data_IF_409497011458
#
_entry.id   IF_409497011458
#
_cell.length_a   1.000
_cell.length_b   1.000
_cell.length_c   1.000
_cell.angle_alpha   90.00
_cell.angle_beta   90.00
_cell.angle_gamma   90.00
#
_symmetry.space_group_name_H-M   'P 1'
#
loop_
_entity.id
_entity.type
_entity.pdbx_description
1 polymer ?
#
# COMPACT_ATOMS: atom_id res chain seq x y z
N UNK A 1 2.30 -26.23 17.56
CA UNK A 1 2.02 -25.23 16.18
C UNK A 1 2.39 -25.34 14.47
N UNK A 2 1.34 -25.91 13.79
CA UNK A 2 1.77 -26.66 12.84
C UNK A 2 1.74 -25.33 11.84
N UNK A 3 3.08 -25.28 11.05
CA UNK A 3 2.98 -24.10 9.63
C UNK A 3 2.66 -25.17 8.51
N UNK A 4 1.88 -24.80 8.11
CA UNK A 4 1.06 -25.31 6.90
C UNK A 4 2.15 -25.59 5.92
N UNK A 5 2.98 -26.49 5.70
CA UNK A 5 3.78 -27.23 4.78
C UNK A 5 3.32 -27.25 3.20
N UNK A 6 3.15 -26.12 2.34
CA UNK A 6 3.11 -26.37 1.10
C UNK A 6 4.06 -27.07 0.21
N UNK A 7 3.56 -28.44 0.29
CA UNK A 7 3.89 -29.20 -0.88
C UNK A 7 4.03 -28.55 -2.87
N UNK A 8 4.60 -27.90 -2.78
CA UNK A 8 5.00 -27.83 -4.40
C UNK A 8 5.54 -29.31 -4.80
N UNK A 9 4.73 -29.79 -5.62
CA UNK A 9 5.17 -31.03 -6.55
C UNK A 9 6.02 -30.63 -7.69
N UNK A 10 7.18 -31.59 -7.55
CA UNK A 10 8.15 -31.30 -8.66
C UNK A 10 7.86 -31.54 -9.80
N UNK A 11 7.55 -30.21 -10.24
CA UNK A 11 7.28 -30.68 -12.10
C UNK A 11 8.60 -29.42 -13.00
N UNK A 12 9.55 -29.57 -13.25
CA UNK A 12 9.95 -28.57 -14.67
C UNK A 12 10.41 -27.52 -14.16
N UNK A 13 11.75 -27.21 -14.05
CA UNK A 13 12.07 -25.93 -14.55
C UNK A 13 11.59 -24.88 -15.42
N UNK A 14 10.72 -24.36 -15.53
CA UNK A 14 10.65 -23.11 -16.19
C UNK A 14 10.99 -21.88 -15.33
N UNK A 15 12.07 -21.41 -15.41
CA UNK A 15 12.49 -20.46 -15.17
C UNK A 15 11.70 -19.05 -14.90
N UNK A 16 10.89 -18.67 -13.99
CA UNK A 16 10.51 -17.77 -13.61
C UNK A 16 11.12 -16.50 -13.52
N UNK A 17 10.65 -15.85 -14.92
CA UNK A 17 11.77 -14.53 -16.02
C UNK A 17 11.76 -14.11 -14.04
N UNK A 18 12.91 -13.69 -13.61
CA UNK A 18 13.33 -12.85 -12.46
C UNK A 18 12.92 -12.00 -12.74
N UNK A 19 12.25 -10.98 -12.24
CA UNK A 19 11.99 -9.50 -12.51
C UNK A 19 13.23 -8.99 -11.86
N UNK A 20 14.21 -8.41 -13.01
CA UNK A 20 14.97 -7.71 -13.42
C UNK A 20 14.69 -6.24 -12.75
N UNK A 21 14.89 -6.41 -11.51
CA UNK A 21 15.02 -4.67 -10.91
C UNK A 21 15.37 -4.18 -11.85
N UNK A 22 14.73 -2.66 -12.20
CA UNK A 22 15.33 -1.82 -13.20
C UNK A 22 16.39 -0.96 -13.02
N UNK A 23 16.99 -1.29 -11.69
CA UNK A 23 18.01 -0.97 -11.33
C UNK A 23 18.81 -1.74 -10.06
N UNK A 24 19.91 -2.61 -10.47
CA UNK A 24 20.60 -3.00 -9.18
C UNK A 24 21.76 -2.48 -9.09
N UNK A 25 21.55 -1.50 -7.78
CA UNK A 25 22.22 -0.95 -7.29
C UNK A 25 23.19 -1.99 -5.97
N UNK A 26 24.80 -1.75 -6.62
CA UNK A 26 25.47 -2.72 -5.66
C UNK A 26 25.89 -1.80 -4.60
N UNK A 27 25.20 -2.03 -3.67
CA UNK A 27 25.98 -1.73 -2.18
C UNK A 27 27.11 -2.54 -1.06
N UNK A 28 27.73 -1.52 -0.17
CA UNK A 28 28.39 -2.34 0.60
C UNK A 28 27.71 -2.99 1.73
N UNK A 29 28.04 -4.50 1.68
CA UNK A 29 27.40 -5.10 3.02
C UNK A 29 27.29 -4.37 4.19
N UNK A 30 28.47 -3.77 5.02
CA UNK A 30 28.03 -2.83 5.94
C UNK A 30 27.24 -1.55 5.90
N UNK A 31 26.93 -1.48 4.65
CA UNK A 31 25.45 -0.12 4.83
C UNK A 31 24.22 -0.77 4.97
N UNK A 32 24.10 -2.15 4.19
CA UNK A 32 22.54 -2.44 4.74
C UNK A 32 22.42 -3.02 6.34
N UNK A 33 23.32 -2.85 6.99
CA UNK A 33 23.08 -2.99 8.52
C UNK A 33 22.83 -1.79 9.46
N UNK A 34 23.38 -0.46 8.30
CA UNK A 34 23.18 0.80 9.37
C UNK A 34 22.03 1.27 9.38
N UNK A 35 21.98 1.93 10.87
CA UNK A 35 20.51 2.07 10.37
C UNK A 35 19.92 3.50 9.92
N UNK A 36 21.02 4.27 9.22
CA UNK A 36 20.59 5.33 8.20
C UNK A 36 20.08 4.89 7.08
N UNK A 37 20.59 4.12 6.45
CA UNK A 37 19.96 3.14 5.45
C UNK A 37 18.75 2.23 5.88
N UNK A 38 18.70 2.08 6.48
CA UNK A 38 17.35 1.25 7.36
C UNK A 38 15.83 2.26 7.01
N UNK A 39 16.10 3.29 7.70
CA UNK A 39 15.45 4.57 7.61
C UNK A 39 14.84 5.04 6.67
N UNK A 40 15.69 5.27 5.93
CA UNK A 40 15.96 6.08 4.48
C UNK A 40 15.19 5.11 3.39
N UNK A 41 15.46 3.62 3.33
CA UNK A 41 14.49 2.70 2.80
C UNK A 41 13.26 2.48 3.32
N UNK A 42 13.27 2.50 4.85
CA UNK A 42 11.37 2.36 5.36
C UNK A 42 10.35 4.01 5.14
N UNK A 43 11.05 4.78 5.20
CA UNK A 43 10.78 6.18 4.66
C UNK A 43 10.34 6.36 3.36
N UNK A 44 11.05 5.61 2.22
CA UNK A 44 11.01 5.51 0.68
C UNK A 44 9.78 5.00 0.59
N UNK A 45 9.85 3.85 1.22
CA UNK A 45 8.59 2.57 1.00
C UNK A 45 7.18 3.24 1.81
N UNK A 46 7.25 3.77 2.71
CA UNK A 46 6.44 4.69 3.34
C UNK A 46 5.97 5.66 2.26
N UNK A 47 6.02 6.49 1.45
CA UNK A 47 6.16 7.42 0.44
C UNK A 47 5.65 6.88 -0.37
N UNK A 48 6.18 5.83 -0.82
CA UNK A 48 5.55 4.88 -2.27
C UNK A 48 4.11 4.34 -2.04
N UNK A 49 4.37 4.06 -0.97
CA UNK A 49 2.81 3.43 -0.44
C UNK A 49 2.07 4.75 -0.26
N UNK A 50 2.29 5.89 0.37
CA UNK A 50 1.31 7.04 0.51
C UNK A 50 0.97 7.46 -0.88
N UNK A 51 1.58 7.48 -1.49
CA UNK A 51 1.24 8.18 -2.92
C UNK A 51 0.59 7.01 -3.81
N UNK A 52 0.78 5.55 -3.80
CA UNK A 52 0.13 4.85 -4.31
C UNK A 52 -1.30 4.90 -3.52
N UNK A 53 -1.93 4.57 -2.18
CA UNK A 53 -2.88 4.48 -1.44
C UNK A 53 -3.92 5.84 -1.56
N UNK A 54 -3.22 7.24 -1.69
CA UNK A 54 -4.02 8.17 -2.16
C UNK A 54 -4.80 8.08 -3.27
N UNK A 55 -3.66 7.11 -4.40
CA UNK A 55 -4.25 7.08 -5.62
C UNK A 55 -5.81 5.97 -6.22
N UNK A 56 -5.87 5.50 -5.14
CA UNK A 56 -6.47 4.70 -4.51
C UNK A 56 -7.84 4.80 -3.80
N UNK A 57 -7.34 5.96 -2.81
CA UNK A 57 -8.18 6.29 -1.12
C UNK A 57 -9.71 6.00 -1.57
N UNK A 58 -10.03 6.35 -2.88
CA UNK A 58 -11.98 6.49 -2.93
C UNK A 58 -12.24 5.24 -4.18
N UNK A 59 -11.31 4.35 -3.98
CA UNK A 59 -11.94 3.08 -5.34
C UNK A 59 -12.67 2.40 -4.46
N UNK A 60 -13.34 1.33 -4.85
CA UNK A 60 -13.95 0.36 -3.98
C UNK A 60 -13.54 -1.20 -3.86
N UNK A 61 -12.40 -1.16 -4.66
CA UNK A 61 -11.41 -2.42 -4.13
C UNK A 61 -10.51 -1.88 -3.18
N UNK A 62 -10.35 -0.13 -2.54
CA UNK A 62 -9.36 0.15 -1.66
C UNK A 62 -9.11 -0.85 -0.40
N UNK A 63 -10.37 -1.69 0.16
CA UNK A 63 -9.65 -2.63 1.07
C UNK A 63 -8.66 -3.55 0.81
N UNK A 64 -9.13 -4.06 -0.78
CA UNK A 64 -8.46 -5.26 -1.16
C UNK A 64 -6.92 -4.85 -1.67
N UNK A 65 -6.77 -3.62 -1.98
CA UNK A 65 -5.54 -3.43 -2.66
C UNK A 65 -4.47 -2.93 -1.41
N UNK A 66 -5.24 -2.76 -0.21
CA UNK A 66 -4.25 -2.24 1.10
C UNK A 66 -3.79 -3.06 1.74
N UNK A 67 -4.30 -4.39 1.55
CA UNK A 67 -4.27 -5.80 2.38
C UNK A 67 -3.10 -6.19 2.94
N UNK A 68 -2.49 -6.49 1.57
CA UNK A 68 -0.95 -7.01 1.83
C UNK A 68 -0.21 -6.03 2.42
N UNK A 69 0.01 -5.03 1.86
CA UNK A 69 1.21 -3.84 2.73
C UNK A 69 0.85 -3.69 3.72
N UNK A 70 -0.83 -3.81 4.39
CA UNK A 70 -0.95 -3.22 6.13
C UNK A 70 -0.21 -4.07 6.75
N UNK A 71 -0.70 -5.60 6.17
CA UNK A 71 -0.13 -6.78 6.78
C UNK A 71 0.99 -6.91 6.98
N UNK A 72 2.05 -6.56 5.92
CA UNK A 72 3.60 -6.68 5.77
C UNK A 72 3.96 -5.52 6.71
N UNK A 73 2.96 -4.28 7.18
CA UNK A 73 3.22 -3.24 7.42
C UNK A 73 3.51 -3.23 8.84
N UNK A 74 2.26 -4.15 9.66
CA UNK A 74 2.22 -4.54 10.79
C UNK A 74 3.00 -5.87 11.66
N UNK A 75 3.18 -6.66 10.21
CA UNK A 75 4.87 -7.16 10.56
C UNK A 75 5.87 -6.42 11.11
N UNK A 76 6.32 -6.17 10.25
CA UNK A 76 7.40 -5.02 10.17
C UNK A 76 7.29 -4.36 11.75
N UNK A 77 6.53 -3.60 12.27
CA UNK A 77 6.11 -2.73 12.86
C UNK A 77 6.69 -3.94 14.26
N UNK A 78 5.86 -5.16 14.56
CA UNK A 78 6.27 -6.16 15.93
C UNK A 78 7.75 -6.53 15.65
N UNK A 79 8.39 -6.62 14.54
CA UNK A 79 9.77 -6.81 14.42
C UNK A 79 10.65 -6.14 14.84
N UNK A 80 10.61 -4.79 14.39
CA UNK A 80 11.29 -4.17 14.16
C UNK A 80 11.94 -3.29 15.85
N UNK A 81 13.12 -3.26 16.15
CA UNK A 81 13.91 -2.94 17.11
C UNK A 81 13.75 -0.89 17.38
N UNK A 82 13.62 -0.21 16.28
CA UNK A 82 13.67 1.22 15.97
C UNK A 82 12.32 1.74 16.13
N UNK A 83 12.57 2.03 17.57
CA UNK A 83 11.40 2.87 18.17
C UNK A 83 11.05 4.11 17.43
N UNK A 84 11.73 4.88 16.87
CA UNK A 84 11.80 5.91 15.75
C UNK A 84 10.62 5.49 14.52
N UNK A 85 11.19 4.65 13.64
CA UNK A 85 10.61 3.87 12.51
C UNK A 85 9.20 3.09 13.22
N UNK A 86 8.85 2.70 14.10
CA UNK A 86 7.60 1.73 14.14
C UNK A 86 7.12 2.76 14.61
N UNK A 87 7.04 3.87 15.42
CA UNK A 87 6.62 5.10 15.33
C UNK A 87 5.51 5.73 14.24
N UNK A 88 6.63 5.80 12.89
CA UNK A 88 6.44 6.70 11.70
C UNK A 88 5.48 5.79 11.18
N UNK A 89 5.66 4.26 10.98
CA UNK A 89 5.45 2.99 10.70
C UNK A 89 3.67 3.06 11.19
N UNK A 90 3.55 2.63 12.44
CA UNK A 90 2.46 2.82 12.90
C UNK A 90 1.44 3.82 12.55
N UNK A 91 1.71 5.01 12.65
CA UNK A 91 0.91 6.17 12.31
C UNK A 91 0.26 6.23 10.84
N UNK A 92 1.47 5.50 9.71
CA UNK A 92 0.70 5.53 8.66
C UNK A 92 -0.36 4.27 8.32
N UNK A 93 0.10 3.20 9.36
CA UNK A 93 -1.49 2.63 9.33
C UNK A 93 -2.34 2.58 10.05
N UNK A 94 -2.66 3.77 10.84
CA UNK A 94 -3.47 3.94 11.40
C UNK A 94 -4.51 4.75 10.31
N UNK A 95 -3.69 5.67 9.94
CA UNK A 95 -4.38 6.66 8.87
C UNK A 95 -4.65 6.08 7.66
N UNK A 96 -4.12 4.36 7.01
CA UNK A 96 -5.07 4.30 5.88
C UNK A 96 -5.67 3.19 6.47
N UNK A 97 -5.81 2.49 7.61
CA UNK A 97 -7.14 1.75 8.14
C UNK A 97 -8.41 2.31 8.17
N UNK A 98 -8.53 4.07 9.22
CA UNK A 98 -9.27 4.88 8.66
C UNK A 98 -9.84 4.86 7.34
N UNK A 99 -8.80 5.08 6.18
CA UNK A 99 -9.54 5.22 5.10
C UNK A 99 -10.70 3.89 4.22
N UNK A 100 -9.70 2.98 4.96
CA UNK A 100 -10.63 1.41 4.69
C UNK A 100 -11.89 1.56 5.48
N UNK A 101 -11.90 1.76 6.32
CA UNK A 101 -13.25 1.78 7.77
C UNK A 101 -14.31 3.02 6.80
N UNK A 102 -13.80 4.17 5.89
CA UNK A 102 -14.47 4.91 5.18
C UNK A 102 -14.93 4.41 4.10
N UNK A 103 -14.04 3.73 2.93
CA UNK A 103 -14.45 3.55 1.86
C UNK A 103 -15.51 2.01 2.00
N UNK A 104 -14.58 1.17 2.96
CA UNK A 104 -15.99 0.10 3.72
C UNK A 104 -17.54 0.86 3.94
N UNK A 105 -17.56 1.77 4.79
CA UNK A 105 -18.93 2.20 5.38
C UNK A 105 -20.03 3.16 3.88
N UNK A 106 -19.23 3.65 3.35
CA UNK A 106 -19.51 4.14 1.56
C UNK A 106 -20.23 2.72 0.64
N UNK A 107 -18.95 1.79 0.85
CA UNK A 107 -19.32 0.88 -0.02
C UNK A 107 -20.63 -0.16 0.35
N UNK A 108 -21.23 -0.31 1.69
CA UNK A 108 -22.16 -0.36 2.14
C UNK A 108 -23.27 0.32 2.19
N UNK A 109 -23.33 1.26 2.52
CA UNK A 109 -24.60 2.51 2.23
C UNK A 109 -24.92 2.48 0.85
N UNK A 110 -23.81 2.24 -0.43
CA UNK A 110 -24.09 2.22 -1.82
C UNK A 110 -24.88 1.02 -1.85
N UNK A 111 -26.09 0.43 -1.62
CA UNK A 111 -26.61 -0.77 -2.28
C UNK A 111 -26.34 -0.72 -3.57
N UNK A 112 -25.38 -1.30 -4.72
CA UNK A 112 -24.75 -1.65 -5.50
C UNK A 112 -25.84 -2.80 -5.70
N UNK A 113 -26.52 -2.95 -6.90
CA UNK A 113 -26.85 -4.26 -7.91
C UNK A 113 -25.74 -3.93 -8.56
N UNK A 114 -25.49 -4.92 -9.42
CA UNK A 114 -24.56 -4.94 -10.37
C UNK A 114 -24.83 -4.62 -11.60
N UNK A 115 -26.38 -4.42 -11.88
CA UNK A 115 -27.06 -4.10 -12.90
C UNK A 115 -27.19 -2.50 -13.15
N UNK A 116 -26.25 -1.85 -11.97
CA UNK A 116 -26.32 -0.02 -11.88
C UNK A 116 -24.48 0.69 -11.79
N UNK A 117 -24.53 0.46 -13.86
CA UNK A 117 -23.77 1.36 -14.21
C UNK A 117 -23.51 2.95 -14.00
N UNK A 118 -24.36 3.24 -13.62
CA UNK A 118 -24.73 4.60 -13.29
C UNK A 118 -24.19 5.65 -11.25
N UNK A 119 -24.37 4.17 -10.93
CA UNK A 119 -23.86 4.40 -9.10
C UNK A 119 -22.27 4.37 -9.61
N UNK A 120 -21.62 3.48 -10.32
CA UNK A 120 -20.65 3.15 -10.54
C UNK A 120 -19.81 4.07 -11.11
N UNK A 121 -20.53 4.78 -12.44
CA UNK A 121 -19.79 5.75 -12.93
C UNK A 121 -19.73 7.25 -11.76
N UNK A 122 -20.50 7.24 -11.23
CA UNK A 122 -20.80 8.29 -10.35
C UNK A 122 -19.91 8.57 -9.16
N UNK A 123 -19.68 7.30 -8.73
CA UNK A 123 -17.57 6.74 -7.81
C UNK A 123 -16.69 7.58 -8.32
N UNK A 124 -16.52 6.95 -9.65
CA UNK A 124 -15.64 7.32 -10.90
C UNK A 124 -15.02 8.58 -11.18
N UNK A 125 -16.66 9.73 -11.69
CA UNK A 125 -16.92 11.06 -11.33
C UNK A 125 -16.45 11.77 -10.16
N UNK A 126 -16.73 11.23 -9.16
CA UNK A 126 -16.28 11.84 -7.64
C UNK A 126 -14.86 11.86 -7.62
N UNK A 127 -14.09 10.69 -7.56
CA UNK A 127 -12.47 10.10 -8.10
C UNK A 127 -11.70 11.60 -9.04
N UNK A 128 -12.64 12.13 -10.33
CA UNK A 128 -11.32 12.70 -11.25
C UNK A 128 -11.65 14.41 -10.13
N UNK A 129 -12.98 14.35 -9.41
CA UNK A 129 -13.23 16.08 -9.85
C UNK A 129 -12.16 16.19 -8.37
N UNK A 130 -12.04 15.39 -7.55
CA UNK A 130 -11.42 15.17 -5.67
C UNK A 130 -10.18 15.29 -6.33
N UNK A 131 -9.39 14.49 -7.15
CA UNK A 131 -7.96 14.62 -7.30
C UNK A 131 -7.87 15.85 -8.05
N UNK A 132 -8.56 16.78 -9.03
CA UNK A 132 -8.16 17.91 -9.77
C UNK A 132 -8.13 18.80 -8.59
N UNK A 133 -9.13 18.80 -7.89
CA UNK A 133 -9.10 19.70 -6.35
C UNK A 133 -8.15 19.71 -5.74
N UNK A 134 -7.47 18.85 -5.10
CA UNK A 134 -6.19 18.44 -4.57
C UNK A 134 -5.01 19.23 -5.13
N UNK A 135 -4.24 18.62 -6.48
CA UNK A 135 -4.09 19.48 -7.17
C UNK A 135 -3.95 20.81 -7.89
N UNK A 136 -5.14 21.60 -7.69
CA UNK A 136 -5.36 22.78 -7.51
C UNK A 136 -4.73 23.70 -6.58
N UNK A 137 -5.47 22.85 -5.14
CA UNK A 137 -4.88 23.57 -4.06
C UNK A 137 -3.35 23.39 -3.48
N UNK A 138 -3.00 22.33 -3.95
CA UNK A 138 -1.56 22.26 -3.90
C UNK A 138 -0.41 23.29 -5.06
N UNK A 139 -1.04 23.49 -5.54
CA UNK A 139 -0.47 24.39 -7.08
C UNK A 139 -1.07 26.16 -6.69
N UNK A 140 -1.82 26.39 -5.94
CA UNK A 140 -1.95 27.85 -5.03
C UNK A 140 -1.15 27.62 -3.67
N UNK A 141 -0.48 26.80 -3.20
CA UNK A 141 0.33 27.04 -1.92
C UNK A 141 1.67 27.41 -2.17
N UNK A 142 2.12 27.11 -3.45
CA UNK A 142 3.19 27.45 -3.77
C UNK A 142 2.99 28.85 -4.97
#
# INVERSE_FOLDING_TARGET
MDMLEYKTTNDGEKQAKKLEAVSTLKLPKNWLKSQNFQEQCTFSVIELLAVHFAQWSFHISFPEVTTIPIMRLKKFNESSTMEGLKRVVKRFIEQVEMNIEYVQMKRDEAAFSPNDQQSIETFFWLRSEIRLLRIRNTMKAS
#
